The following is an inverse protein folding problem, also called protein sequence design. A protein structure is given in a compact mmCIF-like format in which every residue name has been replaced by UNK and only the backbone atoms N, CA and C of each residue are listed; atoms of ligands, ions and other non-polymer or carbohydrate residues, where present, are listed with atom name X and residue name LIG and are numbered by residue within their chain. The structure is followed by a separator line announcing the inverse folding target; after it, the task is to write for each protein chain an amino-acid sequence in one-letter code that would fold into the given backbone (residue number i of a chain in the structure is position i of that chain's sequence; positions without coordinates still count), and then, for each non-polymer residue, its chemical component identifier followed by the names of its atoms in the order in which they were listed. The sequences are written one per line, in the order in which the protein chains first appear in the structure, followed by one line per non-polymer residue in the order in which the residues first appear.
data_IF_858383351361
#
_entry.id   IF_858383351361
#
_cell.length_a   1.000
_cell.length_b   1.000
_cell.length_c   1.000
_cell.angle_alpha   90.00
_cell.angle_beta   90.00
_cell.angle_gamma   90.00
#
_symmetry.space_group_name_H-M   'P 1'
#
loop_
_entity.id
_entity.type
_entity.pdbx_description
1 polymer ?
#
# COMPACT_ATOMS: atom_id res chain seq x y z
N UNK A 1 -6.78 20.15 -3.31
CA UNK A 1 -7.19 20.50 -2.24
C UNK A 1 -5.86 19.66 -1.55
N UNK A 2 -4.47 19.96 -0.36
CA UNK A 2 -3.93 19.42 -0.22
C UNK A 2 -4.98 18.74 1.18
N UNK A 3 -4.98 17.21 1.27
CA UNK A 3 -5.43 16.78 2.70
C UNK A 3 -4.85 17.38 4.04
N UNK A 4 -5.63 17.19 4.75
CA UNK A 4 -5.19 18.00 5.65
C UNK A 4 -4.64 16.73 6.71
N UNK A 5 -3.37 18.10 7.65
CA UNK A 5 -2.94 17.41 8.50
C UNK A 5 -3.04 15.94 9.30
N UNK A 6 -4.69 16.16 10.02
CA UNK A 6 -5.00 15.06 10.21
C UNK A 6 -5.54 14.20 9.54
N UNK A 7 -5.77 13.81 8.66
CA UNK A 7 -6.00 12.93 7.59
C UNK A 7 -4.47 12.09 7.13
N UNK A 8 -3.86 12.75 6.69
CA UNK A 8 -2.80 11.87 6.53
C UNK A 8 -2.03 11.04 7.90
N UNK A 9 -2.22 11.66 9.17
CA UNK A 9 -1.91 11.15 10.41
C UNK A 9 -2.54 9.65 10.40
N UNK A 10 -3.96 10.08 10.55
CA UNK A 10 -5.20 8.29 10.40
C UNK A 10 -4.83 8.07 9.14
N UNK A 11 -4.65 8.16 8.06
CA UNK A 11 -4.00 7.36 6.72
C UNK A 11 -2.80 6.55 7.15
N UNK A 12 -1.49 7.06 7.99
CA UNK A 12 -0.71 6.38 8.42
C UNK A 12 -0.35 5.82 9.28
N UNK A 13 -2.01 5.94 10.23
CA UNK A 13 -1.83 4.73 11.51
C UNK A 13 -2.60 3.95 11.27
N UNK A 14 -3.50 3.82 9.85
CA UNK A 14 -4.33 2.76 9.71
C UNK A 14 -3.42 1.33 8.66
N UNK A 15 -2.73 2.09 8.06
CA UNK A 15 -1.22 1.36 7.09
C UNK A 15 -0.49 0.75 8.17
N UNK A 16 -0.47 1.38 9.54
CA UNK A 16 0.76 0.43 10.35
C UNK A 16 -0.30 -0.54 10.98
N UNK A 17 -1.31 -0.31 11.26
CA UNK A 17 -2.02 -1.63 11.60
C UNK A 17 -2.41 -2.84 10.59
N UNK A 18 -2.76 -2.38 9.40
CA UNK A 18 -2.68 -3.27 8.23
C UNK A 18 -1.02 -3.96 8.39
N UNK A 19 0.13 -3.67 8.28
CA UNK A 19 0.84 -3.34 8.33
C UNK A 19 1.35 -4.64 9.22
N UNK A 20 1.38 -4.41 10.59
CA UNK A 20 1.29 -5.12 11.09
C UNK A 20 0.83 -6.37 11.87
N UNK A 21 -0.72 -6.34 11.26
CA UNK A 21 -1.42 -7.90 10.97
C UNK A 21 -0.93 -8.69 9.83
N UNK A 22 -0.85 -7.57 9.03
CA UNK A 22 0.41 -9.01 7.61
C UNK A 22 1.08 -9.45 7.81
N UNK A 23 1.05 -10.75 7.34
CA UNK A 23 2.45 -11.59 7.54
C UNK A 23 3.38 -11.40 6.37
N UNK A 24 2.63 -10.82 4.98
CA UNK A 24 3.38 -10.46 4.00
C UNK A 24 3.07 -9.17 3.29
N UNK A 25 3.89 -8.61 2.85
CA UNK A 25 4.06 -7.37 1.69
C UNK A 25 4.32 -7.98 0.74
N UNK A 26 3.39 -6.92 -0.05
CA UNK A 26 3.92 -7.33 -1.69
C UNK A 26 4.09 -5.77 -2.53
N UNK A 27 5.05 -5.32 -3.21
CA UNK A 27 4.84 -4.22 -3.91
C UNK A 27 5.29 -3.97 -5.63
N UNK A 28 4.10 -3.65 -6.01
CA UNK A 28 3.80 -3.48 -7.35
C UNK A 28 4.13 -2.31 -8.13
N UNK A 29 4.48 -2.65 -9.35
CA UNK A 29 4.31 -1.43 -10.24
C UNK A 29 3.42 -1.45 -10.95
N UNK A 30 2.12 -0.67 -11.39
CA UNK A 30 1.27 -0.95 -12.59
C UNK A 30 1.35 -0.30 -13.37
N UNK A 31 2.28 0.60 -13.55
CA UNK A 31 2.88 1.05 -15.05
C UNK A 31 2.55 -0.24 -16.43
N UNK A 32 1.85 0.40 -17.34
CA UNK A 32 1.70 -0.40 -18.20
C UNK A 32 0.59 -1.12 -18.36
N UNK A 33 -0.02 -1.65 -17.20
CA UNK A 33 -1.10 -2.28 -16.71
C UNK A 33 -2.25 -1.71 -17.40
N UNK A 34 -4.00 -2.48 -18.69
CA UNK A 34 -4.62 -2.29 -18.93
C UNK A 34 -6.11 -1.99 -17.46
N UNK A 35 -7.05 -1.58 -17.75
CA UNK A 35 -7.24 -1.32 -16.36
C UNK A 35 -8.64 -2.68 -16.21
N UNK A 36 -8.44 -3.32 -17.53
CA UNK A 36 -9.31 -4.38 -17.04
C UNK A 36 -8.37 -5.33 -16.13
N UNK A 37 -7.39 -5.46 -16.44
CA UNK A 37 -6.29 -6.53 -15.46
C UNK A 37 -6.40 -5.77 -14.26
N UNK A 38 -6.39 -4.31 -13.49
CA UNK A 38 -6.63 -4.02 -12.38
C UNK A 38 -7.52 -4.21 -11.58
N UNK A 39 -8.68 -4.45 -12.24
CA UNK A 39 -9.99 -4.78 -12.23
C UNK A 39 -10.16 -6.42 -11.53
N UNK A 40 -9.61 -7.38 -12.32
CA UNK A 40 -9.23 -8.76 -11.97
C UNK A 40 -8.58 -9.08 -10.70
N UNK A 41 -7.48 -8.04 -10.73
CA UNK A 41 -6.78 -8.29 -9.61
C UNK A 41 -7.42 -7.63 -8.37
N UNK A 42 -8.09 -6.30 -8.40
CA UNK A 42 -8.97 -6.45 -6.87
C UNK A 42 -10.54 -7.34 -7.17
N UNK A 43 -10.71 -7.92 -7.88
CA UNK A 43 -11.71 -8.93 -7.69
C UNK A 43 -10.76 -10.23 -6.91
N UNK A 44 -9.83 -10.66 -7.15
CA UNK A 44 -9.07 -11.55 -7.12
C UNK A 44 -8.88 -11.00 -5.42
N UNK A 45 -8.05 -10.16 -5.40
CA UNK A 45 -7.61 -9.76 -3.42
C UNK A 45 -8.67 -9.83 -2.38
N UNK A 46 -10.29 -9.10 -3.09
CA UNK A 46 -11.29 -9.42 -2.39
C UNK A 46 -11.71 -10.84 -1.82
N UNK A 47 -11.76 -11.36 -2.84
CA UNK A 47 -12.01 -13.16 -2.71
C UNK A 47 -10.43 -13.89 -1.57
N UNK A 48 -9.29 -13.47 -1.89
CA UNK A 48 -8.17 -13.86 -0.84
C UNK A 48 -8.23 -13.42 0.23
N UNK A 49 -9.56 -12.40 0.98
CA UNK A 49 -9.11 -11.16 1.95
C UNK A 49 -7.82 -10.63 2.27
N UNK A 50 -7.27 -10.07 0.95
CA UNK A 50 -5.79 -9.32 0.80
C UNK A 50 -6.17 -7.85 1.09
N UNK A 51 -5.61 -7.21 1.47
CA UNK A 51 -5.84 -5.59 0.98
C UNK A 51 -4.62 -4.92 0.44
N UNK A 52 -5.46 -4.52 -0.67
CA UNK A 52 -4.83 -3.50 -1.37
C UNK A 52 -5.09 -2.53 -1.44
N UNK A 53 -3.81 -1.01 -1.08
CA UNK A 53 -4.36 0.19 -0.93
C UNK A 53 -3.19 0.88 -1.91
N UNK A 54 -3.77 2.13 -2.77
CA UNK A 54 -2.86 3.00 -3.38
C UNK A 54 -2.66 4.04 -2.53
N UNK A 55 -1.62 4.52 -2.22
CA UNK A 55 -1.38 5.10 -1.36
C UNK A 55 -0.01 6.27 -2.06
N UNK A 56 0.50 7.19 -1.70
CA UNK A 56 1.37 8.03 -2.13
C UNK A 56 2.42 7.59 -1.78
N UNK A 57 3.68 7.44 -1.88
CA UNK A 57 5.02 6.44 -1.01
C UNK A 57 5.70 7.44 -0.59
N UNK A 58 5.43 8.69 -0.29
CA UNK A 58 6.09 9.40 1.26
C UNK A 58 5.40 9.29 2.22
N UNK A 59 4.04 8.67 2.24
CA UNK A 59 3.29 8.36 3.59
C UNK A 59 3.43 6.81 3.84
N UNK A 60 3.79 5.87 2.77
CA UNK A 60 4.24 4.89 3.07
C UNK A 60 5.34 4.60 3.96
N UNK A 61 5.89 5.18 3.23
CA UNK A 61 7.32 5.05 3.58
C UNK A 61 7.58 5.58 5.10
N UNK A 62 6.91 6.44 5.56
CA UNK A 62 6.63 7.15 6.97
C UNK A 62 5.64 5.82 7.59
N UNK A 63 4.46 4.81 7.27
CA UNK A 63 4.25 4.35 7.51
C UNK A 63 4.99 3.05 7.88
N UNK A 64 6.37 2.19 7.31
CA UNK A 64 6.70 1.04 7.04
C UNK A 64 8.12 1.29 8.05
N UNK A 65 8.40 2.80 7.68
CA UNK A 65 9.40 3.30 8.84
C UNK A 65 9.43 2.05 10.62
N UNK A 66 8.54 2.24 10.96
CA UNK A 66 7.91 1.78 12.16
C UNK A 66 7.77 0.65 11.97
N UNK A 67 7.93 -0.59 11.02
CA UNK A 67 7.61 -1.87 11.02
C UNK A 67 8.63 -2.83 10.68
N UNK A 68 8.70 -3.99 10.67
CA UNK A 68 9.17 -4.91 9.99
C UNK A 68 9.43 -4.67 8.38
N UNK A 69 8.86 -4.08 7.65
CA UNK A 69 9.47 -3.73 6.59
C UNK A 69 9.95 -2.36 6.46
N UNK A 70 11.07 -2.11 6.94
CA UNK A 70 11.75 -0.92 6.56
C UNK A 70 12.42 -1.39 5.20
N UNK A 71 12.44 -2.41 4.90
CA UNK A 71 13.71 -2.90 3.90
C UNK A 71 12.90 -2.49 2.37
N UNK A 72 12.13 -1.95 2.66
CA UNK A 72 10.72 -1.89 0.82
C UNK A 72 10.89 -0.11 0.69
N UNK A 73 11.80 0.87 1.43
CA UNK A 73 12.08 1.78 1.53
C UNK A 73 12.42 2.18 -0.06
N UNK A 74 13.25 1.08 -0.54
CA UNK A 74 14.12 1.57 -1.88
C UNK A 74 13.15 1.02 -3.02
N UNK A 75 12.25 0.20 -2.51
CA UNK A 75 11.13 0.09 -3.73
C UNK A 75 10.08 1.09 -3.91
N UNK A 76 10.03 1.63 -3.05
CA UNK A 76 8.90 2.67 -3.22
C UNK A 76 9.21 3.96 -4.07
N UNK A 77 10.00 3.35 -5.20
CA UNK A 77 9.84 4.73 -6.18
C UNK A 77 9.18 4.33 -7.48
N UNK A 78 8.54 5.17 -7.67
CA UNK A 78 7.15 5.13 -8.54
C UNK A 78 5.64 4.95 -8.31
N UNK A 79 5.07 4.60 -9.31
CA UNK A 79 3.98 4.40 -8.71
C UNK A 79 3.85 2.88 -8.39
N UNK A 80 3.72 2.78 -7.39
CA UNK A 80 3.18 1.93 -6.19
C UNK A 80 2.43 1.14 -5.87
N UNK A 81 1.73 0.18 -5.85
CA UNK A 81 0.49 -0.53 -5.09
C UNK A 81 1.01 -1.53 -4.03
N UNK A 82 0.63 -1.23 -2.99
CA UNK A 82 1.29 -1.49 -1.73
C UNK A 82 -0.23 -3.13 -1.49
N UNK A 83 -0.04 -4.32 -1.37
CA UNK A 83 -0.51 -5.50 -0.94
C UNK A 83 -0.52 -5.95 -0.13
N UNK A 84 -1.09 -5.86 1.23
CA UNK A 84 -1.05 -6.56 2.74
C UNK A 84 -1.55 -8.01 1.99
N UNK A 85 -1.06 -9.08 2.70
CA UNK A 85 -1.61 -9.99 3.29
C UNK A 85 -1.34 -11.06 4.67
#
# INVERSE_FOLDING_TARGET
MPASINEKKIAVDKLHEIANKASSALVANYHGTSVSELTKLRENARDSSVHIKVIRNTLAKRALKDTKFSCFDELLVGPSILVFS
#
